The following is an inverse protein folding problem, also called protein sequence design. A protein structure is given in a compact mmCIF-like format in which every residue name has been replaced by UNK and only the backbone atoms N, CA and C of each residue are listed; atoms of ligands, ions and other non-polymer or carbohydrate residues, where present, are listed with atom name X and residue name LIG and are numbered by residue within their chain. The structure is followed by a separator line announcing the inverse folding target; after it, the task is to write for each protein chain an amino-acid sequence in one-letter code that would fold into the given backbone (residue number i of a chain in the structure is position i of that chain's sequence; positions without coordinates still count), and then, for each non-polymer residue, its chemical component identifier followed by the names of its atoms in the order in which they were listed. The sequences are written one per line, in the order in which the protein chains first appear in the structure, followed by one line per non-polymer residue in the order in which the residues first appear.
data_IF_663215863159
#
_entry.id   IF_663215863159
#
_cell.length_a   1.000
_cell.length_b   1.000
_cell.length_c   1.000
_cell.angle_alpha   90.00
_cell.angle_beta   90.00
_cell.angle_gamma   90.00
#
_symmetry.space_group_name_H-M   'P 1'
#
loop_
_entity.id
_entity.type
_entity.pdbx_description
1 polymer ?
#
# COMPACT_ATOMS: atom_id res chain seq x y z
N UNK A 1 -31.43 -3.61 -38.24
CA UNK A 1 -30.19 -5.07 -38.54
C UNK A 1 -28.89 -4.63 -37.90
N UNK A 2 -28.81 -3.07 -38.13
CA UNK A 2 -27.10 -2.84 -37.59
C UNK A 2 -27.08 -2.54 -36.30
N UNK A 3 -27.94 -2.49 -35.54
CA UNK A 3 -27.75 -2.38 -33.81
C UNK A 3 -27.42 -3.50 -33.27
N UNK A 4 -27.68 -4.91 -33.53
CA UNK A 4 -27.95 -6.51 -33.17
C UNK A 4 -26.25 -7.08 -33.82
N UNK A 5 -26.31 -6.30 -34.52
CA UNK A 5 -24.80 -6.64 -35.01
C UNK A 5 -23.19 -5.76 -33.89
N UNK A 6 -23.86 -4.69 -33.80
CA UNK A 6 -22.60 -4.14 -32.95
C UNK A 6 -22.46 -4.66 -31.64
N UNK A 7 -23.64 -5.11 -31.09
CA UNK A 7 -23.94 -6.02 -29.90
C UNK A 7 -23.11 -7.01 -29.45
N UNK A 8 -23.18 -8.66 -30.52
CA UNK A 8 -22.34 -9.10 -30.94
C UNK A 8 -20.60 -8.87 -30.72
N UNK A 9 -20.56 -7.99 -31.59
CA UNK A 9 -19.55 -7.69 -31.93
C UNK A 9 -18.65 -7.05 -30.69
N UNK A 10 -19.14 -6.60 -29.77
CA UNK A 10 -18.91 -6.47 -28.28
C UNK A 10 -18.84 -7.38 -27.30
N UNK A 11 -19.62 -8.12 -26.94
CA UNK A 11 -19.74 -9.26 -26.44
C UNK A 11 -18.51 -10.29 -26.80
N UNK A 12 -18.29 -10.20 -28.45
CA UNK A 12 -17.04 -11.19 -28.29
C UNK A 12 -15.49 -10.45 -28.39
N UNK A 13 -15.68 -9.04 -27.95
CA UNK A 13 -14.33 -8.56 -27.61
C UNK A 13 -14.57 -8.66 -26.07
N UNK A 14 -15.53 -8.82 -25.80
CA UNK A 14 -15.01 -8.74 -24.08
C UNK A 14 -15.10 -10.25 -23.74
N UNK A 15 -15.34 -11.09 -24.10
CA UNK A 15 -15.22 -13.02 -24.20
C UNK A 15 -13.59 -13.34 -24.83
N UNK A 16 -13.00 -12.49 -25.45
CA UNK A 16 -11.09 -12.50 -25.82
C UNK A 16 -10.68 -11.98 -24.56
N UNK A 17 -11.13 -10.46 -23.89
CA UNK A 17 -10.40 -9.83 -23.33
C UNK A 17 -10.50 -11.09 -21.87
N UNK A 18 -11.57 -11.78 -21.55
CA UNK A 18 -11.79 -12.81 -20.37
C UNK A 18 -10.69 -13.64 -20.75
N UNK A 19 -10.58 -14.46 -21.75
CA UNK A 19 -9.77 -15.67 -21.90
C UNK A 19 -8.32 -15.24 -21.84
N UNK A 20 -7.43 -14.22 -21.79
CA UNK A 20 -6.25 -14.28 -21.79
C UNK A 20 -5.79 -13.89 -20.36
N UNK A 21 -7.00 -14.04 -19.55
CA UNK A 21 -6.70 -13.84 -17.98
C UNK A 21 -6.79 -15.34 -17.04
N UNK A 22 -6.35 -16.66 -18.00
CA UNK A 22 -6.15 -17.52 -17.66
C UNK A 22 -3.84 -17.79 -18.06
N UNK A 23 -3.58 -16.65 -17.64
CA UNK A 23 -2.29 -17.48 -17.49
C UNK A 23 -1.49 -17.42 -16.12
N UNK A 24 -1.61 -18.65 -15.30
CA UNK A 24 -0.38 -18.83 -14.60
C UNK A 24 -0.20 -17.98 -13.35
N UNK A 25 -0.85 -18.16 -12.23
CA UNK A 25 -0.23 -17.48 -10.96
C UNK A 25 1.47 -18.08 -10.80
N UNK A 26 2.24 -17.25 -10.71
CA UNK A 26 3.61 -17.84 -10.70
C UNK A 26 3.53 -18.38 -9.15
N UNK A 27 4.07 -20.12 -9.31
CA UNK A 27 4.30 -21.03 -7.97
C UNK A 27 5.44 -20.32 -7.27
N UNK A 28 4.97 -20.18 -5.66
CA UNK A 28 5.56 -19.83 -4.71
C UNK A 28 7.01 -19.52 -4.81
N UNK A 29 7.43 -20.57 -5.34
CA UNK A 29 9.19 -20.66 -5.72
C UNK A 29 9.69 -19.97 -6.73
N UNK A 30 8.59 -19.35 -7.70
CA UNK A 30 8.62 -18.31 -9.00
C UNK A 30 8.93 -16.89 -8.22
N UNK A 31 8.24 -16.74 -7.13
CA UNK A 31 8.00 -15.33 -6.58
C UNK A 31 9.09 -15.55 -5.82
N UNK A 32 9.40 -16.57 -4.77
CA UNK A 32 11.23 -16.85 -4.28
C UNK A 32 12.24 -16.91 -5.18
N UNK A 33 12.24 -16.73 -6.11
CA UNK A 33 12.99 -17.00 -7.48
C UNK A 33 13.21 -15.26 -7.91
N UNK A 34 11.97 -15.28 -8.07
CA UNK A 34 11.94 -13.65 -8.97
C UNK A 34 12.45 -12.68 -7.89
N UNK A 35 12.37 -12.89 -6.42
CA UNK A 35 12.87 -11.86 -5.24
C UNK A 35 14.27 -12.45 -5.15
N UNK A 36 15.08 -13.25 -5.43
CA UNK A 36 16.50 -13.63 -5.10
C UNK A 36 17.35 -13.11 -6.66
N UNK A 37 17.09 -13.12 -8.21
CA UNK A 37 17.22 -12.47 -8.78
C UNK A 37 17.19 -11.37 -9.14
N UNK A 38 16.60 -10.71 -8.11
CA UNK A 38 16.96 -9.29 -7.96
C UNK A 38 18.14 -8.67 -7.79
N UNK A 39 18.87 -8.19 -8.83
CA UNK A 39 20.15 -7.77 -8.78
C UNK A 39 20.79 -6.56 -7.73
N UNK A 40 21.34 -7.36 -6.81
CA UNK A 40 22.05 -6.67 -5.62
C UNK A 40 23.50 -5.85 -5.72
N UNK A 41 23.62 -4.75 -5.76
CA UNK A 41 25.18 -4.20 -5.42
C UNK A 41 25.86 -4.65 -4.63
N UNK A 42 26.81 -5.09 -4.35
CA UNK A 42 27.65 -5.96 -3.66
C UNK A 42 27.82 -5.42 -1.84
N UNK A 43 26.88 -4.26 -1.21
CA UNK A 43 27.27 -3.65 0.25
C UNK A 43 25.87 -3.97 0.84
N UNK A 44 25.24 -5.00 0.68
CA UNK A 44 24.06 -5.58 0.81
C UNK A 44 23.73 -6.48 1.54
N UNK A 45 24.69 -7.27 2.64
CA UNK A 45 24.57 -8.59 2.90
C UNK A 45 23.77 -8.32 4.56
N UNK A 46 24.15 -7.17 5.43
CA UNK A 46 23.79 -7.53 7.06
C UNK A 46 22.16 -6.85 7.22
N UNK A 47 21.95 -5.96 6.60
CA UNK A 47 20.39 -5.17 6.29
C UNK A 47 19.63 -5.99 5.49
N UNK A 48 19.90 -6.74 4.68
CA UNK A 48 18.86 -7.82 3.74
C UNK A 48 18.45 -8.88 4.59
N UNK A 49 19.23 -9.51 5.86
CA UNK A 49 19.10 -10.47 6.63
C UNK A 49 17.36 -9.62 8.15
N UNK A 50 17.80 -8.72 7.97
CA UNK A 50 16.96 -7.92 8.90
C UNK A 50 15.15 -7.35 7.95
N UNK A 51 15.20 -6.96 6.99
CA UNK A 51 14.52 -6.98 5.87
C UNK A 51 13.26 -8.20 5.42
N UNK A 52 14.21 -9.14 5.08
CA UNK A 52 13.72 -10.82 4.83
C UNK A 52 13.07 -11.38 6.13
N UNK A 53 12.80 -11.19 7.07
CA UNK A 53 12.23 -11.68 8.44
C UNK A 53 10.73 -10.37 8.19
N UNK A 54 10.99 -8.82 7.92
CA UNK A 54 9.97 -7.92 8.60
C UNK A 54 9.26 -8.30 6.75
N UNK A 55 9.25 -8.19 5.67
CA UNK A 55 8.60 -8.42 4.82
C UNK A 55 7.76 -9.86 4.57
N UNK A 56 8.36 -11.28 5.38
CA UNK A 56 7.90 -12.39 5.71
C UNK A 56 6.61 -12.90 5.92
N UNK A 57 6.03 -11.81 6.66
CA UNK A 57 4.67 -12.15 6.80
C UNK A 57 3.91 -11.68 5.32
N UNK A 58 4.13 -10.85 4.46
CA UNK A 58 3.44 -10.37 3.77
C UNK A 58 3.81 -11.26 2.53
N UNK A 59 5.01 -11.71 2.20
CA UNK A 59 5.05 -12.25 1.05
C UNK A 59 4.46 -13.13 0.35
N UNK A 60 4.11 -14.34 1.58
CA UNK A 60 2.80 -15.67 1.06
C UNK A 60 1.48 -14.85 0.90
N UNK A 61 1.32 -13.52 1.16
CA UNK A 61 0.07 -12.97 1.12
C UNK A 61 -0.14 -12.61 0.28
N UNK A 62 0.67 -12.30 -0.41
CA UNK A 62 0.61 -10.68 -2.10
C UNK A 62 -0.10 -11.50 -2.93
N UNK A 63 -0.25 -12.56 -2.98
CA UNK A 63 -0.94 -13.53 -4.31
C UNK A 63 -2.46 -13.42 -3.95
N UNK A 64 -2.84 -12.92 -2.74
CA UNK A 64 -4.24 -12.86 -2.62
C UNK A 64 -4.75 -11.83 -2.61
N UNK A 65 -3.95 -10.28 -2.49
CA UNK A 65 -4.21 -9.53 -3.18
C UNK A 65 -4.18 -8.73 -4.25
N UNK A 66 -4.09 -9.19 -4.92
CA UNK A 66 -4.23 -9.15 -6.72
C UNK A 66 -5.96 -8.41 -6.79
N UNK A 67 -5.61 -7.07 -7.23
CA UNK A 67 -7.00 -6.57 -7.55
C UNK A 67 -7.55 -5.19 -6.88
N UNK A 68 -6.50 -5.66 -5.14
CA UNK A 68 -7.11 -4.86 -4.22
C UNK A 68 -6.03 -3.55 -3.98
N UNK A 69 -6.38 -2.36 -3.19
CA UNK A 69 -5.69 -1.12 -2.86
C UNK A 69 -5.21 -1.25 -1.09
N UNK A 70 -3.88 -1.18 -0.77
CA UNK A 70 -3.67 -1.96 0.50
C UNK A 70 -2.78 -0.45 1.00
N UNK A 71 -3.89 -0.14 2.08
CA UNK A 71 -3.21 0.95 2.44
C UNK A 71 -1.82 0.19 4.20
N UNK A 72 -1.22 0.61 4.04
CA UNK A 72 0.07 -0.07 4.81
C UNK A 72 0.70 1.47 5.52
N UNK A 73 1.02 0.82 7.11
CA UNK A 73 1.50 1.76 7.73
C UNK A 73 3.11 1.85 7.65
N UNK A 74 3.89 2.83 7.93
CA UNK A 74 5.36 2.91 8.13
C UNK A 74 6.20 1.86 7.98
N UNK A 75 5.78 1.28 9.04
CA UNK A 75 6.71 0.25 9.28
C UNK A 75 7.03 -0.62 8.15
N UNK A 76 6.34 -1.38 7.27
CA UNK A 76 5.97 -2.29 6.22
C UNK A 76 6.32 -1.31 4.91
N UNK A 77 6.39 0.13 5.07
CA UNK A 77 6.56 0.79 3.57
C UNK A 77 8.06 0.89 3.30
N UNK A 78 8.38 0.46 1.74
CA UNK A 78 9.41 0.41 0.87
C UNK A 78 9.19 0.76 -0.51
N UNK A 79 10.20 1.71 -1.18
CA UNK A 79 10.03 1.30 -2.71
C UNK A 79 9.83 0.14 -3.32
N UNK A 80 10.69 -0.71 -2.85
CA UNK A 80 11.18 -1.78 -3.19
C UNK A 80 9.79 -3.07 -3.50
N UNK A 81 9.02 -2.62 -2.24
CA UNK A 81 7.82 -3.55 -1.66
C UNK A 81 6.51 -3.12 -2.43
N UNK A 82 6.51 -1.87 -3.04
CA UNK A 82 5.68 -1.29 -3.74
C UNK A 82 5.67 -1.25 -5.09
N UNK A 83 6.73 -1.52 -5.83
CA UNK A 83 7.34 -1.88 -7.03
C UNK A 83 7.00 -3.45 -7.16
N UNK A 84 7.31 -4.12 -6.28
CA UNK A 84 6.55 -6.18 -6.21
C UNK A 84 5.25 -6.52 -6.25
N UNK A 85 4.42 -5.34 -5.00
CA UNK A 85 3.26 -5.39 -5.05
C UNK A 85 2.08 -4.63 -6.58
N UNK A 86 2.81 -3.60 -7.33
CA UNK A 86 2.46 -3.25 -8.43
C UNK A 86 2.85 -4.35 -9.69
N UNK A 87 3.57 -4.79 -9.64
CA UNK A 87 3.87 -5.98 -10.62
C UNK A 87 2.55 -7.44 -10.71
N UNK A 88 2.68 -7.56 -9.21
CA UNK A 88 1.53 -8.34 -8.82
C UNK A 88 0.12 -7.93 -8.85
N UNK A 89 -0.55 -6.89 -9.46
CA UNK A 89 -1.49 -5.87 -9.73
C UNK A 89 -1.96 -5.48 -8.71
N UNK A 90 -1.36 -5.47 -7.66
CA UNK A 90 -1.70 -4.65 -6.06
C UNK A 90 -1.27 -3.51 -5.95
N UNK A 91 -2.66 -2.49 -6.31
CA UNK A 91 -2.31 -0.97 -6.03
C UNK A 91 -2.03 -0.64 -4.28
N UNK A 92 -0.92 -0.02 -3.55
CA UNK A 92 -0.50 0.35 -2.48
C UNK A 92 -0.37 2.12 -2.00
N UNK A 93 -0.89 1.87 -1.04
CA UNK A 93 -0.26 3.50 -0.32
C UNK A 93 -0.28 3.54 0.69
N UNK A 94 1.22 4.31 1.18
CA UNK A 94 1.40 4.10 2.95
C UNK A 94 2.48 5.45 3.31
N UNK A 95 2.43 5.60 4.57
CA UNK A 95 3.55 6.55 5.52
C UNK A 95 4.69 6.11 4.97
N UNK A 96 5.77 7.09 4.37
CA UNK A 96 6.92 6.52 4.70
C UNK A 96 7.40 7.67 5.60
N UNK A 97 8.74 6.87 6.09
CA UNK A 97 9.82 7.67 6.42
C UNK A 97 11.20 8.17 5.81
N UNK A 98 11.22 9.71 6.09
CA UNK A 98 12.34 10.42 5.40
C UNK A 98 14.12 9.59 5.19
N UNK A 99 13.92 9.41 6.17
CA UNK A 99 15.48 8.00 5.74
C UNK A 99 15.46 6.92 5.43
N UNK A 100 14.32 6.69 4.80
CA UNK A 100 13.65 5.14 3.67
C UNK A 100 14.71 5.23 2.53
N UNK A 101 15.49 4.13 2.40
CA UNK A 101 16.53 4.34 1.79
C UNK A 101 15.64 3.73 0.25
N UNK A 102 16.02 4.52 -0.71
CA UNK A 102 15.68 4.14 -2.57
C UNK A 102 14.43 5.39 -2.69
N UNK A 103 14.04 6.06 -1.75
CA UNK A 103 13.10 7.39 -1.99
C UNK A 103 13.89 8.74 -2.86
N UNK A 104 12.94 9.27 -3.81
CA UNK A 104 13.59 10.55 -4.44
C UNK A 104 13.61 11.63 -3.50
N UNK A 105 14.63 11.98 -3.56
CA UNK A 105 15.40 13.29 -2.99
C UNK A 105 14.47 14.18 -2.76
N UNK A 106 13.73 14.54 -1.82
CA UNK A 106 12.49 16.10 -1.45
C UNK A 106 13.00 16.52 -0.70
N UNK A 107 14.20 16.98 -1.23
CA UNK A 107 14.80 18.10 -0.46
C UNK A 107 14.63 19.58 -0.18
N UNK A 108 13.48 19.85 -1.03
CA UNK A 108 12.80 21.34 -1.02
C UNK A 108 12.17 21.64 0.69
N UNK A 109 12.61 22.96 1.02
CA UNK A 109 11.94 23.17 2.72
C UNK A 109 10.50 23.70 2.38
N UNK A 110 9.95 22.73 2.65
CA UNK A 110 8.26 23.38 2.43
C UNK A 110 7.60 24.37 3.40
N UNK A 111 6.53 25.25 2.94
CA UNK A 111 5.66 26.30 3.87
C UNK A 111 4.67 25.17 3.92
N UNK A 112 4.00 25.54 5.28
CA UNK A 112 2.45 24.76 5.73
C UNK A 112 1.74 24.95 4.42
N UNK A 113 1.26 23.74 4.22
CA UNK A 113 0.03 23.58 2.71
C UNK A 113 0.59 23.47 2.00
N UNK A 114 2.31 23.45 1.56
CA UNK A 114 2.93 23.33 0.43
C UNK A 114 3.33 21.54 -0.04
N UNK A 115 3.48 21.20 -0.53
CA UNK A 115 3.71 19.70 -0.64
C UNK A 115 4.48 19.97 -2.33
N UNK A 116 5.88 18.54 -2.22
CA UNK A 116 6.59 18.66 -3.34
C UNK A 116 6.05 17.21 -3.61
N UNK A 117 5.84 16.53 -4.49
CA UNK A 117 6.14 15.44 -5.31
C UNK A 117 7.07 14.96 -6.31
N UNK A 118 7.40 13.95 -6.03
CA UNK A 118 8.35 12.82 -7.47
C UNK A 118 8.09 11.68 -7.85
N UNK A 119 7.76 11.46 -9.29
CA UNK A 119 7.06 10.11 -9.97
C UNK A 119 8.24 9.88 -10.38
N UNK A 120 8.12 8.43 -10.23
CA UNK A 120 8.86 7.56 -11.14
C UNK A 120 7.52 7.01 -12.10
N UNK A 121 8.39 6.00 -12.84
CA UNK A 121 7.30 5.73 -14.19
C UNK A 121 5.94 4.70 -12.98
N UNK A 122 5.92 3.94 -11.86
CA UNK A 122 4.84 3.37 -11.06
C UNK A 122 5.05 4.05 -9.84
N UNK A 123 6.02 4.74 -9.50
CA UNK A 123 5.27 5.33 -7.71
C UNK A 123 5.70 6.42 -7.92
N UNK A 124 4.46 6.96 -7.16
CA UNK A 124 4.20 8.54 -6.75
C UNK A 124 5.06 8.42 -5.20
N UNK A 125 6.51 9.36 -5.01
CA UNK A 125 6.43 10.23 -4.07
C UNK A 125 6.12 11.12 -3.46
N UNK A 126 4.86 11.39 -2.15
CA UNK A 126 4.93 12.81 -1.92
C UNK A 126 5.19 13.38 -0.69
N UNK A 127 5.85 14.62 -0.50
CA UNK A 127 5.87 15.40 1.03
C UNK A 127 5.22 16.46 0.96
N UNK A 128 4.33 16.13 1.67
CA UNK A 128 3.22 17.70 2.02
C UNK A 128 3.78 18.15 3.62
N UNK A 129 3.87 18.95 3.90
CA UNK A 129 4.08 19.92 5.29
C UNK A 129 2.67 20.65 5.61
N UNK A 130 2.07 20.19 6.98
CA UNK A 130 0.78 20.86 7.71
C UNK A 130 1.77 21.50 8.96
N UNK A 131 1.73 20.40 10.22
CA UNK A 131 2.48 20.89 11.62
C UNK A 131 3.78 20.20 11.49
N UNK A 132 3.93 19.08 10.69
CA UNK A 132 4.67 18.23 10.48
C UNK A 132 4.87 17.81 9.35
N UNK A 133 6.12 17.49 8.66
CA UNK A 133 6.29 16.83 7.47
C UNK A 133 5.75 15.58 7.23
N UNK A 134 5.38 15.25 6.05
CA UNK A 134 4.75 13.77 5.96
C UNK A 134 5.12 13.20 4.55
N UNK A 135 5.89 12.20 4.65
CA UNK A 135 5.89 11.61 3.78
C UNK A 135 5.21 10.37 3.58
N UNK A 136 4.79 10.58 1.86
CA UNK A 136 3.46 9.14 1.32
C UNK A 136 4.41 8.23 0.22
N UNK A 137 3.92 7.40 0.05
CA UNK A 137 4.31 6.49 -1.18
C UNK A 137 2.96 5.87 -1.87
N UNK A 138 3.25 5.79 -2.94
CA UNK A 138 1.85 5.18 -3.44
C UNK A 138 2.06 4.98 -4.83
N UNK A 139 1.23 3.89 -5.20
CA UNK A 139 1.31 3.15 -6.86
C UNK A 139 -0.03 3.76 -7.66
N UNK A 140 -1.20 3.78 -6.67
CA UNK A 140 -2.81 4.10 -7.05
C UNK A 140 -2.50 5.36 -7.40
N UNK A 141 -1.71 6.39 -6.65
CA UNK A 141 -2.51 7.62 -6.99
C UNK A 141 -2.09 8.60 -7.77
N UNK A 142 -2.57 9.83 -8.30
CA UNK A 142 -1.60 10.54 -8.81
C UNK A 142 -1.54 11.80 -8.15
N UNK A 143 -0.67 13.17 -8.57
CA UNK A 143 -0.61 14.25 -7.93
C UNK A 143 -1.37 14.92 -7.97
N UNK A 144 -2.76 14.90 -7.00
CA UNK A 144 -3.92 15.49 -7.21
C UNK A 144 -4.18 16.19 -5.61
N UNK A 145 -4.52 17.64 -5.93
CA UNK A 145 -5.21 18.01 -4.21
C UNK A 145 -7.05 17.90 -4.45
N UNK A 146 -7.18 18.00 -3.43
CA UNK A 146 -9.02 18.29 -3.21
C UNK A 146 -8.80 19.50 -2.18
N UNK A 147 -9.72 20.31 -2.06
CA UNK A 147 -10.07 21.36 -1.28
C UNK A 147 -11.04 20.45 0.14
N UNK A 148 -9.95 20.80 1.58
CA UNK A 148 -10.99 20.65 2.61
C UNK A 148 -12.09 21.35 2.86
N UNK A 149 -13.18 21.07 3.73
CA UNK A 149 -13.88 21.78 3.82
C UNK A 149 -13.59 22.45 5.15
N UNK A 150 -12.46 22.44 5.48
CA UNK A 150 -11.67 23.18 6.77
C UNK A 150 -11.44 24.25 5.98
N UNK A 151 -11.17 25.65 7.15
CA UNK A 151 -10.74 26.68 6.66
C UNK A 151 -9.63 26.79 7.42
N UNK A 152 -8.45 27.47 7.57
CA UNK A 152 -7.52 27.62 8.29
C UNK A 152 -7.24 28.79 9.09
N UNK A 153 -7.55 28.90 10.51
CA UNK A 153 -7.89 29.57 11.58
C UNK A 153 -7.05 31.03 11.48
N UNK A 154 -5.98 30.70 10.67
CA UNK A 154 -4.67 32.09 10.76
C UNK A 154 -4.60 32.68 9.38
N UNK A 155 -4.73 32.13 7.94
CA UNK A 155 -4.92 32.62 7.20
C UNK A 155 -6.21 33.18 6.17
N UNK A 156 -7.55 32.13 6.89
CA UNK A 156 -9.15 32.20 6.35
C UNK A 156 -8.84 31.29 4.99
N UNK A 157 -7.91 30.86 4.71
CA UNK A 157 -8.02 30.21 3.09
C UNK A 157 -8.20 28.77 2.90
N UNK A 158 -9.05 28.54 2.44
CA UNK A 158 -9.32 26.88 2.35
C UNK A 158 -8.07 26.02 2.49
N UNK A 159 -8.02 24.96 3.35
CA UNK A 159 -7.08 24.03 3.31
C UNK A 159 -6.97 22.88 2.23
N UNK A 160 -6.65 22.72 1.15
CA UNK A 160 -5.91 21.88 0.35
C UNK A 160 -4.96 20.97 0.72
N UNK A 161 -5.57 19.29 0.48
CA UNK A 161 -4.52 18.41 1.02
C UNK A 161 -4.77 17.26 -0.12
N UNK A 162 -3.65 16.91 -0.18
CA UNK A 162 -3.08 15.61 -0.96
C UNK A 162 -4.39 14.56 -1.25
N UNK A 163 -4.69 14.53 -2.41
CA UNK A 163 -5.96 12.88 -2.12
C UNK A 163 -5.51 11.80 -1.65
N UNK A 164 -4.08 11.31 -2.12
CA UNK A 164 -3.43 10.17 -1.24
C UNK A 164 -3.72 10.46 0.08
N UNK A 165 -3.28 11.54 0.93
CA UNK A 165 -3.44 11.67 2.13
C UNK A 165 -5.04 11.25 2.83
N UNK A 166 -6.34 12.45 2.13
CA UNK A 166 -7.16 12.07 2.56
C UNK A 166 -7.37 10.25 2.64
N UNK A 167 -7.19 9.86 1.31
CA UNK A 167 -7.88 8.05 0.98
C UNK A 167 -6.97 7.35 2.16
N UNK A 168 -5.84 8.03 2.63
CA UNK A 168 -4.85 7.34 3.47
C UNK A 168 -5.65 7.19 5.02
N UNK A 169 -5.62 8.27 5.30
CA UNK A 169 -6.36 8.64 6.56
C UNK A 169 -7.66 8.00 6.61
N UNK A 170 -8.29 7.70 5.40
CA UNK A 170 -9.85 7.30 5.44
C UNK A 170 -9.78 5.86 5.78
N UNK A 171 -8.89 5.19 4.97
CA UNK A 171 -9.03 4.04 5.13
C UNK A 171 -8.35 3.26 6.92
N UNK A 172 -7.32 3.94 6.96
CA UNK A 172 -6.45 4.20 8.36
C UNK A 172 -7.44 4.07 9.71
N UNK A 173 -8.20 5.42 9.06
CA UNK A 173 -9.13 5.29 10.80
C UNK A 173 -10.39 4.67 10.58
N UNK A 174 -10.43 3.74 9.69
CA UNK A 174 -11.50 2.51 9.57
C UNK A 174 -10.59 1.53 10.41
N UNK A 175 -9.52 1.48 10.35
CA UNK A 175 -8.52 0.09 11.16
C UNK A 175 -8.97 0.50 12.47
N UNK A 176 -8.02 1.46 12.83
CA UNK A 176 -8.27 2.31 14.41
C UNK A 176 -9.69 2.35 14.96
N UNK A 177 -10.56 2.85 14.30
CA UNK A 177 -12.11 2.34 14.44
C UNK A 177 -12.33 0.42 14.79
N UNK A 178 -12.08 0.31 14.19
CA UNK A 178 -12.56 -1.27 14.32
C UNK A 178 -11.71 -1.75 15.19
N UNK A 179 -10.05 -1.82 15.72
CA UNK A 179 -8.80 -1.85 16.47
C UNK A 179 -9.61 -1.50 18.11
N UNK A 180 -10.17 -0.74 17.78
CA UNK A 180 -11.22 0.13 18.81
C UNK A 180 -12.48 -0.91 19.63
N UNK A 181 -13.45 -1.31 18.60
CA UNK A 181 -14.54 -1.77 18.66
C UNK A 181 -14.31 -2.99 19.10
N UNK A 182 -13.05 -3.85 18.83
CA UNK A 182 -12.34 -5.26 19.27
C UNK A 182 -12.46 -4.88 20.43
N UNK A 183 -11.08 -3.87 21.07
CA UNK A 183 -10.89 -3.48 22.43
C UNK A 183 -11.87 -3.32 23.71
N UNK A 184 -12.86 -2.98 23.00
CA UNK A 184 -14.20 -2.61 23.73
C UNK A 184 -15.37 -4.53 24.28
N UNK A 185 -15.22 -5.09 23.53
CA UNK A 185 -15.28 -6.12 23.26
C UNK A 185 -14.68 -7.42 23.87
N UNK A 186 -13.60 -7.23 23.77
CA UNK A 186 -12.67 -8.36 23.97
C UNK A 186 -12.39 -8.08 26.25
N UNK A 187 -12.96 -9.35 26.48
CA UNK A 187 -13.04 -8.70 27.88
C UNK A 187 -11.64 -10.03 28.10
N UNK A 188 -10.94 -9.27 28.03
CA UNK A 188 -9.26 -9.63 27.97
C UNK A 188 -8.77 -10.08 29.62
N UNK A 189 -9.52 -11.04 29.97
CA UNK A 189 -8.83 -11.59 31.31
C UNK A 189 -7.66 -11.58 31.90
N UNK A 190 -6.91 -10.83 32.51
CA UNK A 190 -5.57 -11.04 32.17
C UNK A 190 -5.01 -12.67 33.02
N UNK A 191 -4.47 -13.33 32.09
CA UNK A 191 -3.98 -14.59 32.15
C UNK A 191 -2.27 -14.19 33.08
N UNK A 192 -1.39 -14.94 32.94
CA UNK A 192 0.12 -15.09 33.85
C UNK A 192 0.03 -15.53 32.67
N UNK A 193 -0.18 -16.28 31.30
CA UNK A 193 0.69 -16.89 30.57
C UNK A 193 -0.01 -16.95 28.75
N UNK A 194 1.22 -15.93 28.18
CA UNK A 194 0.49 -15.72 26.80
C UNK A 194 0.33 -16.90 25.90
N UNK A 195 0.34 -18.38 26.39
CA UNK A 195 0.38 -18.83 25.51
C UNK A 195 -0.97 -19.60 25.31
N UNK A 196 -2.11 -18.75 25.11
CA UNK A 196 -3.56 -19.45 24.67
C UNK A 196 -4.50 -18.65 23.91
N UNK A 197 -3.60 -18.26 22.92
CA UNK A 197 -5.03 -17.57 21.92
C UNK A 197 -4.34 -18.35 20.40
N UNK A 198 -4.12 -19.47 20.40
CA UNK A 198 -4.32 -20.29 19.18
C UNK A 198 -4.41 -21.28 19.32
N UNK A 199 -6.36 -21.92 19.99
CA UNK A 199 -6.95 -23.00 20.32
C UNK A 199 -7.95 -23.15 19.11
N UNK A 200 -7.68 -22.26 17.83
CA UNK A 200 -8.71 -22.74 16.95
C UNK A 200 -8.50 -23.46 15.63
N UNK A 201 -6.75 -24.16 15.40
CA UNK A 201 -6.95 -24.71 14.62
C UNK A 201 -5.85 -26.19 14.56
N UNK A 202 -6.46 -27.34 15.25
CA UNK A 202 -6.03 -29.06 15.15
C UNK A 202 -7.12 -29.71 15.48
N UNK A 203 -7.85 -30.28 14.51
CA UNK A 203 -7.93 -31.53 14.89
C UNK A 203 -7.57 -32.88 15.77
N UNK A 204 -8.44 -32.94 17.12
CA UNK A 204 -7.16 -34.32 17.62
C UNK A 204 -6.92 -35.50 16.52
N UNK A 205 -6.13 -36.43 16.29
CA UNK A 205 -5.62 -37.40 15.91
C UNK A 205 -6.26 -38.21 17.14
#
# INVERSE_FOLDING_TARGET
MAASKKRRLAENEINEITNDSQSDLPSEDELVSNFSSISIDSSDEEDVAERKWQCGTFIPMIPEFNGHHLYIDNWYTSPALFELLHRNKTGACGTVHENRQGLPSLATKLRRGESQHSHTNVLLALKWKNKREVHMLSTIHSPSYTNTNKIDRQTGEVIRKPVCILEYSKNMGAVDDADMQISFSECIRKSINCRYYDSWNYPPS
#
